data_IF_029035937366
#
_entry.id   IF_029035937366
#
_cell.length_a   1.000
_cell.length_b   1.000
_cell.length_c   1.000
_cell.angle_alpha   90.00
_cell.angle_beta   90.00
_cell.angle_gamma   90.00
#
_symmetry.space_group_name_H-M   'P 1'
#
loop_
_entity.id
_entity.type
_entity.pdbx_description
1 polymer ?
#
# COMPACT_ATOMS: atom_id res chain seq x y z
N UNK A 1 15.47 -16.81 -19.76
CA UNK A 1 14.51 -17.32 -18.71
C UNK A 1 13.15 -17.70 -19.66
N UNK A 2 13.04 -19.25 -20.04
CA UNK A 2 12.45 -19.99 -20.97
C UNK A 2 10.66 -20.04 -20.32
N UNK A 3 9.99 -19.45 -21.28
CA UNK A 3 8.30 -18.89 -20.29
C UNK A 3 7.97 -20.66 -19.91
N UNK A 4 7.76 -20.49 -19.31
CA UNK A 4 7.03 -21.87 -18.70
C UNK A 4 6.27 -22.75 -19.36
N UNK A 5 6.07 -23.92 -19.26
CA UNK A 5 5.30 -24.52 -19.69
C UNK A 5 3.86 -24.72 -20.21
N UNK A 6 3.55 -24.24 -21.11
CA UNK A 6 2.25 -24.04 -21.45
C UNK A 6 0.95 -25.13 -21.47
N UNK A 7 0.74 -25.22 -19.57
CA UNK A 7 -0.47 -26.28 -19.31
C UNK A 7 -1.36 -26.59 -20.36
N UNK A 8 -1.71 -28.04 -20.32
CA UNK A 8 -3.07 -27.84 -21.65
C UNK A 8 -4.08 -27.92 -20.90
N UNK A 9 -4.85 -27.19 -21.94
CA UNK A 9 -6.29 -26.91 -21.29
C UNK A 9 -6.74 -28.16 -20.80
N UNK A 10 -7.63 -28.30 -19.57
CA UNK A 10 -7.91 -29.49 -18.68
C UNK A 10 -9.32 -30.28 -19.85
N UNK A 11 -9.66 -31.67 -20.03
CA UNK A 11 -10.28 -32.37 -20.75
C UNK A 11 -11.94 -31.52 -20.48
N UNK A 12 -12.50 -31.64 -21.52
CA UNK A 12 -13.95 -31.55 -21.28
C UNK A 12 -14.89 -31.58 -19.52
N UNK A 13 -14.75 -33.12 -19.33
CA UNK A 13 -15.07 -33.70 -18.02
C UNK A 13 -14.27 -33.11 -16.84
N UNK A 14 -13.25 -32.81 -16.99
CA UNK A 14 -12.82 -32.42 -15.76
C UNK A 14 -13.12 -30.80 -15.34
N UNK A 15 -12.78 -30.40 -16.86
CA UNK A 15 -13.45 -28.68 -16.59
C UNK A 15 -14.46 -28.68 -16.25
N UNK A 16 -16.21 -29.51 -16.66
CA UNK A 16 -17.22 -29.64 -16.41
C UNK A 16 -17.29 -29.75 -14.86
N UNK A 17 -16.64 -30.35 -14.32
CA UNK A 17 -16.05 -31.28 -12.87
C UNK A 17 -15.34 -29.79 -11.67
N UNK A 18 -15.25 -29.53 -12.43
CA UNK A 18 -14.11 -28.50 -11.71
C UNK A 18 -15.00 -27.27 -11.60
N UNK A 19 -15.86 -26.67 -12.32
CA UNK A 19 -16.58 -25.25 -13.30
C UNK A 19 -17.78 -25.86 -11.94
N UNK A 20 -18.01 -26.30 -11.73
CA UNK A 20 -19.77 -27.68 -10.56
C UNK A 20 -18.80 -27.28 -9.37
N UNK A 21 -17.46 -28.02 -9.00
CA UNK A 21 -17.71 -27.78 -7.79
C UNK A 21 -16.11 -26.34 -6.99
N UNK A 22 -15.51 -26.11 -7.77
CA UNK A 22 -14.41 -24.98 -7.61
C UNK A 22 -14.80 -23.73 -8.12
N UNK A 23 -14.29 -22.92 -6.92
CA UNK A 23 -14.02 -21.11 -7.76
C UNK A 23 -12.69 -21.13 -8.88
N UNK A 24 -13.21 -20.93 -9.94
CA UNK A 24 -12.50 -20.80 -11.15
C UNK A 24 -11.14 -19.39 -10.76
N UNK A 25 -10.31 -19.78 -11.17
CA UNK A 25 -9.60 -17.88 -11.35
C UNK A 25 -9.11 -17.49 -12.61
N UNK A 26 -9.83 -16.39 -12.51
CA UNK A 26 -9.73 -15.74 -14.19
C UNK A 26 -8.81 -14.60 -13.87
N UNK A 27 -7.89 -14.26 -15.05
CA UNK A 27 -7.69 -12.67 -15.35
C UNK A 27 -8.49 -11.91 -16.42
N UNK A 28 -9.19 -10.40 -15.95
CA UNK A 28 -9.93 -9.77 -16.42
C UNK A 28 -8.48 -8.58 -16.87
N UNK A 29 -8.62 -7.84 -17.92
CA UNK A 29 -7.96 -6.74 -18.84
C UNK A 29 -9.24 -6.07 -19.33
N UNK A 30 -8.80 -4.64 -18.68
CA UNK A 30 -9.38 -3.72 -18.96
C UNK A 30 -8.60 -2.25 -19.79
N UNK A 31 -8.85 -2.54 -21.29
CA UNK A 31 -8.17 -1.80 -22.09
C UNK A 31 -8.17 -0.18 -21.71
N UNK A 32 -7.73 0.45 -21.47
CA UNK A 32 -7.95 1.72 -21.32
C UNK A 32 -6.82 2.89 -21.86
N UNK A 33 -7.57 4.15 -22.14
CA UNK A 33 -6.19 5.69 -22.36
C UNK A 33 -6.11 6.16 -21.38
N UNK A 34 -5.34 7.09 -21.38
CA UNK A 34 -5.64 7.53 -20.05
C UNK A 34 -4.95 9.44 -20.88
N UNK A 35 -5.51 10.24 -20.19
CA UNK A 35 -5.34 11.58 -20.57
C UNK A 35 -3.85 11.68 -19.91
N UNK A 36 -3.23 13.61 -20.05
CA UNK A 36 -2.01 13.94 -19.62
C UNK A 36 -1.69 13.93 -17.79
N UNK A 37 -2.66 13.59 -17.58
CA UNK A 37 -2.58 13.55 -15.91
C UNK A 37 -3.00 12.08 -15.44
N UNK A 38 -2.71 11.09 -16.09
CA UNK A 38 -3.16 10.05 -15.94
C UNK A 38 -4.31 9.09 -15.79
N UNK A 39 -5.62 10.01 -16.05
CA UNK A 39 -6.50 9.43 -15.57
C UNK A 39 -7.02 8.63 -16.96
N UNK A 40 -7.91 7.41 -16.31
CA UNK A 40 -8.79 7.05 -17.47
C UNK A 40 -9.70 7.80 -18.25
N UNK A 41 -9.58 8.23 -19.45
CA UNK A 41 -10.36 8.91 -20.40
C UNK A 41 -11.62 8.06 -21.07
N UNK A 42 -10.70 6.80 -21.63
CA UNK A 42 -11.16 5.82 -22.51
C UNK A 42 -11.49 4.43 -21.60
N UNK A 43 -12.21 3.64 -22.33
CA UNK A 43 -12.33 2.50 -21.69
C UNK A 43 -12.70 1.24 -22.67
N UNK A 44 -11.57 0.67 -23.11
CA UNK A 44 -12.01 -0.11 -24.41
C UNK A 44 -12.64 -1.70 -23.97
N UNK A 45 -13.86 -1.74 -24.91
CA UNK A 45 -14.27 -3.24 -24.36
C UNK A 45 -14.70 -4.10 -25.41
N UNK A 46 -14.81 -5.21 -25.54
CA UNK A 46 -15.06 -6.33 -26.61
C UNK A 46 -16.16 -6.23 -26.26
N UNK A 47 -17.06 -6.58 -27.85
CA UNK A 47 -18.67 -7.34 -27.57
C UNK A 47 -17.86 -9.16 -27.65
N UNK A 48 -18.63 -9.88 -27.31
CA UNK A 48 -18.38 -11.75 -27.26
C UNK A 48 -20.24 -12.20 -26.92
N UNK A 49 -20.49 -13.31 -27.10
CA UNK A 49 -21.56 -13.87 -26.80
C UNK A 49 -21.52 -14.70 -26.09
N UNK A 50 -22.40 -14.43 -24.74
CA UNK A 50 -22.56 -15.18 -23.97
C UNK A 50 -23.76 -15.65 -23.58
N UNK A 51 -23.95 -15.90 -22.50
CA UNK A 51 -25.16 -16.50 -21.82
C UNK A 51 -26.66 -16.08 -21.93
N UNK A 52 -26.30 -14.95 -21.74
CA UNK A 52 -27.31 -13.48 -22.05
C UNK A 52 -27.35 -12.67 -23.26
N UNK A 53 -27.46 -13.47 -24.38
CA UNK A 53 -26.72 -12.86 -25.71
C UNK A 53 -25.58 -12.27 -25.96
N UNK A 54 -25.39 -11.23 -26.73
CA UNK A 54 -24.02 -10.75 -27.32
C UNK A 54 -24.09 -9.77 -26.04
N UNK A 55 -22.81 -9.20 -25.40
CA UNK A 55 -22.41 -8.25 -24.39
C UNK A 55 -21.37 -7.55 -24.41
N UNK A 56 -21.03 -7.02 -24.50
CA UNK A 56 -20.21 -6.03 -23.89
C UNK A 56 -19.26 -6.34 -22.85
N UNK A 57 -18.14 -6.27 -22.68
CA UNK A 57 -16.93 -7.02 -21.29
C UNK A 57 -15.69 -6.44 -21.75
N UNK A 58 -15.09 -6.90 -20.12
CA UNK A 58 -13.67 -7.00 -20.84
C UNK A 58 -12.79 -7.76 -21.22
N UNK A 59 -11.98 -7.88 -21.73
CA UNK A 59 -11.04 -9.05 -22.01
C UNK A 59 -10.55 -9.80 -21.21
N UNK A 60 -10.86 -11.16 -21.13
CA UNK A 60 -10.46 -12.08 -19.98
C UNK A 60 -10.77 -13.45 -20.04
N UNK A 61 -10.36 -14.03 -19.18
CA UNK A 61 -10.88 -15.47 -18.84
C UNK A 61 -9.88 -16.08 -17.82
N UNK A 62 -10.21 -17.78 -17.95
CA UNK A 62 -9.30 -18.50 -16.91
C UNK A 62 -7.93 -18.30 -17.09
N UNK A 63 -7.16 -18.48 -15.71
CA UNK A 63 -5.74 -19.05 -15.67
C UNK A 63 -5.64 -20.12 -15.86
N UNK A 64 -4.77 -20.88 -16.34
CA UNK A 64 -4.51 -22.17 -16.86
C UNK A 64 -3.70 -22.79 -15.23
N UNK A 65 -3.51 -24.05 -15.14
CA UNK A 65 -2.76 -24.90 -13.80
C UNK A 65 -1.60 -24.11 -14.14
N UNK A 66 -0.51 -23.56 -13.55
CA UNK A 66 0.57 -23.72 -13.94
C UNK A 66 1.61 -22.11 -14.74
N UNK A 67 -0.03 -21.35 -14.77
CA UNK A 67 0.02 -19.94 -15.60
C UNK A 67 0.27 -19.04 -14.51
N UNK A 68 0.74 -17.85 -14.61
CA UNK A 68 1.29 -17.02 -13.49
C UNK A 68 -0.65 -15.83 -13.99
N UNK A 69 -1.01 -14.85 -13.24
CA UNK A 69 -1.81 -14.06 -13.47
C UNK A 69 -1.54 -13.06 -14.83
N UNK A 70 -0.08 -12.51 -14.88
CA UNK A 70 0.62 -11.82 -15.56
C UNK A 70 0.26 -12.95 -16.98
N UNK A 71 0.66 -13.68 -16.99
CA UNK A 71 0.82 -14.20 -18.46
C UNK A 71 -0.66 -15.08 -18.74
N UNK A 72 -1.75 -15.01 -17.84
CA UNK A 72 -3.01 -15.75 -18.23
C UNK A 72 -3.26 -13.76 -18.65
N UNK A 73 -3.69 -13.02 -18.13
CA UNK A 73 -4.03 -11.46 -18.70
C UNK A 73 -3.49 -11.09 -19.75
N UNK A 74 -2.29 -11.06 -20.05
CA UNK A 74 -1.30 -11.43 -21.53
C UNK A 74 -1.90 -12.32 -22.64
N UNK A 75 -1.74 -13.47 -21.91
CA UNK A 75 -3.04 -14.10 -23.20
C UNK A 75 -3.71 -13.60 -23.61
N UNK A 76 -4.56 -13.57 -22.74
CA UNK A 76 -6.48 -13.44 -23.09
C UNK A 76 -6.28 -11.94 -24.34
N UNK A 77 -5.58 -10.95 -24.44
CA UNK A 77 -5.42 -9.74 -24.77
C UNK A 77 -4.54 -10.00 -26.14
N UNK A 78 -3.43 -10.60 -26.26
CA UNK A 78 -3.27 -11.34 -27.25
C UNK A 78 -4.00 -12.32 -27.76
N UNK A 79 -4.90 -13.14 -27.86
CA UNK A 79 -5.82 -13.80 -28.22
C UNK A 79 -7.08 -13.17 -28.48
N UNK A 80 -7.13 -11.93 -27.78
CA UNK A 80 -8.38 -11.33 -28.09
C UNK A 80 -8.92 -9.76 -29.16
N UNK A 81 -7.71 -9.69 -29.05
CA UNK A 81 -7.26 -7.89 -29.85
C UNK A 81 -5.88 -8.51 -30.81
N UNK A 82 -6.01 -8.27 -31.77
CA UNK A 82 -4.80 -8.07 -32.80
C UNK A 82 -4.24 -6.46 -32.74
N UNK A 83 -3.16 -6.64 -33.08
CA UNK A 83 -2.19 -5.10 -32.80
C UNK A 83 -2.37 -4.56 -31.51
N UNK A 84 -2.98 -5.44 -30.67
CA UNK A 84 -2.30 -5.09 -29.13
C UNK A 84 -0.51 -5.80 -29.09
N UNK A 85 -0.33 -5.21 -27.58
CA UNK A 85 1.05 -5.64 -26.98
C UNK A 85 1.05 -5.82 -25.50
N UNK A 86 1.42 -6.32 -25.14
CA UNK A 86 1.44 -7.00 -23.34
C UNK A 86 2.04 -5.93 -22.71
N UNK A 87 2.78 -4.77 -23.41
CA UNK A 87 4.00 -3.81 -22.70
C UNK A 87 3.30 -2.98 -21.53
N UNK A 88 2.26 -2.57 -22.03
CA UNK A 88 1.14 -1.33 -21.28
C UNK A 88 0.59 -2.55 -20.14
N UNK A 89 0.28 -3.52 -19.96
CA UNK A 89 -0.20 -4.49 -19.07
C UNK A 89 0.36 -4.30 -17.40
N UNK A 90 -0.91 -3.54 -16.66
CA UNK A 90 -0.40 -3.36 -15.09
C UNK A 90 0.33 -5.00 -14.07
N UNK A 91 1.20 -4.81 -13.77
CA UNK A 91 1.92 -5.56 -13.28
C UNK A 91 0.82 -6.69 -12.17
N UNK A 92 0.34 -5.13 -11.22
CA UNK A 92 -0.43 -5.70 -10.57
C UNK A 92 -2.26 -5.71 -10.70
N UNK A 93 -2.68 -6.09 -10.05
CA UNK A 93 -3.99 -5.92 -10.45
C UNK A 93 -4.69 -5.03 -9.22
N UNK A 94 -5.60 -4.37 -10.16
CA UNK A 94 -6.19 -3.19 -9.03
C UNK A 94 -7.27 -3.72 -8.67
N UNK A 95 -8.14 -4.62 -8.68
CA UNK A 95 -9.18 -5.02 -7.78
C UNK A 95 -9.23 -6.43 -8.38
N UNK A 96 -10.25 -7.64 -7.41
CA UNK A 96 -10.51 -8.91 -7.74
C UNK A 96 -12.03 -8.30 -7.40
N UNK A 97 -12.42 -9.15 -8.32
CA UNK A 97 -13.87 -9.68 -8.72
C UNK A 97 -14.47 -10.90 -8.78
N UNK A 98 -15.36 -10.93 -7.98
CA UNK A 98 -16.00 -11.90 -7.99
C UNK A 98 -17.52 -12.46 -8.91
N UNK A 99 -17.78 -13.43 -9.60
CA UNK A 99 -18.95 -13.48 -10.83
C UNK A 99 -19.22 -14.72 -10.16
N UNK A 100 -20.47 -14.98 -9.90
CA UNK A 100 -21.33 -16.23 -9.53
C UNK A 100 -22.63 -17.25 -10.15
N UNK A 101 -22.85 -17.71 -9.87
CA UNK A 101 -23.29 -18.85 -10.53
C UNK A 101 -25.18 -18.45 -10.46
N UNK A 102 -25.33 -17.91 -9.41
CA UNK A 102 -26.37 -17.19 -8.96
C UNK A 102 -26.46 -16.05 -8.67
N UNK A 103 -27.13 -15.17 -8.79
CA UNK A 103 -26.67 -13.40 -9.25
C UNK A 103 -26.53 -12.84 -7.71
N UNK A 104 -26.07 -12.27 -7.13
CA UNK A 104 -25.76 -11.61 -5.74
C UNK A 104 -25.29 -10.18 -5.87
N UNK A 105 -25.84 -9.10 -4.71
CA UNK A 105 -25.75 -8.04 -4.71
C UNK A 105 -24.66 -7.42 -4.96
N UNK A 106 -24.36 -6.62 -5.60
CA UNK A 106 -22.60 -6.34 -5.69
C UNK A 106 -21.57 -6.85 -6.43
N UNK A 107 -21.70 -8.27 -6.83
CA UNK A 107 -20.95 -9.09 -7.58
C UNK A 107 -21.80 -9.41 -9.27
N UNK A 108 -20.80 -10.03 -9.54
CA UNK A 108 -20.64 -10.34 -10.85
C UNK A 108 -21.94 -11.57 -11.08
N UNK A 109 -22.01 -11.74 -12.58
CA UNK A 109 -22.87 -13.03 -12.64
C UNK A 109 -22.97 -13.93 -13.68
N UNK A 110 -22.10 -14.47 -13.69
CA UNK A 110 -21.89 -15.98 -14.84
C UNK A 110 -22.22 -17.32 -14.29
N UNK A 111 -23.81 -17.87 -15.03
CA UNK A 111 -24.27 -18.70 -14.62
C UNK A 111 -23.66 -20.07 -15.18
N UNK A 112 -22.45 -19.49 -15.76
CA UNK A 112 -21.86 -20.98 -16.14
C UNK A 112 -20.92 -21.59 -15.10
N UNK A 113 -20.66 -20.77 -14.09
CA UNK A 113 -19.36 -21.43 -13.17
C UNK A 113 -18.95 -19.45 -11.91
N UNK A 114 -18.91 -20.38 -10.83
CA UNK A 114 -17.93 -18.99 -9.95
C UNK A 114 -16.70 -18.79 -10.33
N UNK A 115 -16.33 -17.83 -10.91
CA UNK A 115 -15.04 -17.08 -11.19
C UNK A 115 -14.93 -16.02 -9.87
N UNK A 116 -13.20 -16.05 -9.76
CA UNK A 116 -12.61 -15.41 -9.33
C UNK A 116 -11.46 -14.55 -9.92
N UNK A 117 -11.64 -13.70 -10.19
CA UNK A 117 -10.85 -12.44 -11.52
C UNK A 117 -10.03 -11.71 -11.19
N UNK A 118 -8.87 -11.98 -11.19
CA UNK A 118 -8.25 -10.75 -10.70
C UNK A 118 -7.84 -9.42 -12.33
N UNK A 119 -8.33 -8.39 -11.63
CA UNK A 119 -8.58 -7.30 -12.73
C UNK A 119 -7.50 -6.42 -12.94
N UNK A 120 -7.03 -6.51 -14.25
CA UNK A 120 -5.72 -5.70 -14.84
C UNK A 120 -6.05 -4.48 -16.01
N UNK A 121 -5.38 -3.30 -15.70
CA UNK A 121 -5.82 -2.76 -16.84
C UNK A 121 -4.13 -2.53 -17.95
N UNK A 122 -4.75 -2.25 -19.35
CA UNK A 122 -4.35 -2.64 -20.20
C UNK A 122 -3.74 -0.81 -20.67
N UNK A 123 -3.15 -0.40 -20.62
CA UNK A 123 -2.74 0.91 -21.14
C UNK A 123 -2.13 0.89 -22.52
N UNK A 124 -3.22 1.30 -23.55
CA UNK A 124 -2.92 1.52 -25.00
C UNK A 124 -2.51 2.83 -25.32
N UNK A 125 -2.06 3.06 -26.07
CA UNK A 125 -1.55 4.33 -26.99
C UNK A 125 -2.65 4.72 -27.76
N UNK A 126 -2.46 5.71 -28.29
CA UNK A 126 -3.58 6.21 -29.05
C UNK A 126 -3.69 5.84 -30.45
N UNK A 127 -2.72 5.91 -31.14
CA UNK A 127 -2.29 5.36 -32.53
C UNK A 127 -2.42 3.68 -32.42
N UNK A 128 -2.47 3.17 -31.48
CA UNK A 128 -2.59 1.78 -31.58
C UNK A 128 -4.12 1.18 -32.10
N UNK A 129 -4.22 0.50 -33.43
CA UNK A 129 -4.94 0.24 -33.78
C UNK A 129 -5.73 -1.75 -33.44
N UNK A 130 -6.12 -1.65 -32.31
CA UNK A 130 -6.69 -2.66 -31.45
C UNK A 130 -7.98 -3.15 -32.65
N UNK A 131 -7.83 -4.58 -33.07
CA UNK A 131 -8.65 -5.47 -33.41
C UNK A 131 -9.52 -6.35 -33.22
N UNK A 132 -10.66 -6.83 -32.94
CA UNK A 132 -11.28 -8.13 -32.56
C UNK A 132 -10.94 -9.34 -33.14
N UNK A 133 -10.19 -10.43 -32.21
CA UNK A 133 -10.48 -11.58 -32.80
C UNK A 133 -10.66 -12.38 -31.55
N UNK A 134 -10.61 -14.04 -32.06
CA UNK A 134 -10.91 -14.82 -31.29
C UNK A 134 -12.18 -15.13 -31.05
N UNK A 135 -12.44 -14.77 -29.07
CA UNK A 135 -13.90 -14.41 -28.77
C UNK A 135 -14.56 -13.61 -29.20
N UNK A 136 -13.61 -12.51 -29.49
CA UNK A 136 -14.55 -11.17 -29.46
C UNK A 136 -14.95 -10.90 -31.03
N UNK A 137 -16.27 -10.49 -30.87
CA UNK A 137 -17.25 -10.05 -32.57
C UNK A 137 -16.74 -8.74 -32.86
N UNK A 138 -16.68 -8.04 -31.86
CA UNK A 138 -16.43 -6.59 -31.69
C UNK A 138 -15.61 -5.52 -30.77
N UNK A 139 -14.87 -4.68 -31.36
CA UNK A 139 -14.10 -3.94 -30.09
C UNK A 139 -14.47 -2.50 -30.52
N UNK A 140 -14.57 -1.73 -29.16
CA UNK A 140 -15.14 -0.12 -29.10
C UNK A 140 -14.72 0.08 -27.81
N UNK A 141 -14.02 1.32 -28.23
CA UNK A 141 -13.53 2.70 -26.92
C UNK A 141 -15.15 3.65 -26.78
N UNK A 142 -15.30 3.75 -25.03
CA UNK A 142 -16.21 4.63 -24.78
C UNK A 142 -15.50 5.54 -23.79
N UNK A 143 -16.09 6.76 -23.83
CA UNK A 143 -15.98 7.31 -22.60
C UNK A 143 -16.50 6.62 -21.03
N UNK A 144 -15.76 7.43 -20.44
CA UNK A 144 -15.86 6.96 -18.64
C UNK A 144 -17.73 7.15 -18.49
N UNK A 145 -17.71 8.20 -18.87
CA UNK A 145 -19.84 8.36 -18.58
C UNK A 145 -20.26 7.65 -19.13
N UNK A 146 -20.23 7.06 -20.50
CA UNK A 146 -21.00 6.48 -22.02
C UNK A 146 -20.71 5.07 -21.08
N UNK A 147 -19.21 4.65 -20.92
CA UNK A 147 -19.42 2.84 -20.63
C UNK A 147 -20.01 2.65 -19.30
N UNK A 148 -20.32 3.83 -18.18
CA UNK A 148 -21.05 3.73 -16.91
C UNK A 148 -22.42 3.64 -17.10
N UNK A 149 -23.04 4.28 -18.27
CA UNK A 149 -24.59 3.97 -18.62
C UNK A 149 -24.78 3.17 -19.71
N UNK A 150 -23.73 2.61 -20.17
CA UNK A 150 -24.31 1.07 -21.29
C UNK A 150 -25.08 0.04 -20.46
N UNK A 151 -26.34 0.07 -21.12
CA UNK A 151 -27.51 -1.16 -20.52
C UNK A 151 -26.72 -2.01 -20.91
N UNK A 152 -26.04 -2.91 -22.07
CA UNK A 152 -25.89 -3.61 -22.25
C UNK A 152 -24.24 -4.84 -22.21
N UNK A 153 -24.00 -4.66 -21.26
CA UNK A 153 -22.49 -4.99 -20.82
C UNK A 153 -22.58 -6.08 -19.96
N UNK A 154 -22.00 -7.13 -20.14
CA UNK A 154 -22.11 -8.36 -18.96
C UNK A 154 -22.39 -7.98 -17.22
N UNK A 155 -23.48 -8.30 -17.09
CA UNK A 155 -23.58 -8.54 -15.53
C UNK A 155 -22.39 -8.85 -14.29
N UNK A 156 -22.03 -7.62 -13.61
CA UNK A 156 -20.53 -6.95 -12.90
C UNK A 156 -19.77 -6.85 -13.68
N UNK A 157 -19.65 -6.26 -14.94
CA UNK A 157 -18.54 -5.04 -15.33
C UNK A 157 -18.60 -3.79 -14.71
N UNK A 158 -19.60 -3.54 -14.59
CA UNK A 158 -19.95 -1.90 -14.10
C UNK A 158 -18.90 -1.85 -12.80
N UNK A 159 -18.75 -2.71 -11.18
CA UNK A 159 -17.97 -2.39 -10.61
C UNK A 159 -16.17 -2.43 -11.26
N UNK A 160 -16.11 -3.27 -12.03
CA UNK A 160 -14.84 -3.76 -12.51
C UNK A 160 -14.10 -2.53 -13.20
N UNK A 161 -15.20 -1.42 -14.68
CA UNK A 161 -15.06 -0.26 -14.61
C UNK A 161 -14.70 0.77 -13.72
N UNK A 162 -15.70 0.75 -13.19
CA UNK A 162 -16.28 1.68 -11.76
C UNK A 162 -14.63 1.74 -10.90
N UNK A 163 -14.11 1.04 -10.40
CA UNK A 163 -12.52 0.80 -9.77
C UNK A 163 -11.84 1.70 -10.80
N UNK A 164 -11.89 0.71 -11.47
CA UNK A 164 -10.43 0.92 -12.54
C UNK A 164 -10.69 2.63 -12.89
N UNK A 165 -11.69 3.37 -12.96
CA UNK A 165 -11.78 4.88 -13.26
C UNK A 165 -11.42 5.46 -12.28
N UNK A 166 -11.83 5.13 -11.14
CA UNK A 166 -12.10 5.46 -9.54
C UNK A 166 -10.27 6.52 -9.67
N UNK A 167 -10.79 7.72 -9.24
CA UNK A 167 -8.91 8.21 -9.14
C UNK A 167 -7.65 7.54 -8.08
N UNK A 168 -8.00 6.62 -7.89
CA UNK A 168 -7.21 5.66 -6.85
C UNK A 168 -5.44 5.66 -7.56
N UNK A 169 -5.41 5.84 -8.58
CA UNK A 169 -4.10 5.19 -9.79
C UNK A 169 -3.49 6.11 -10.30
N UNK A 170 -3.81 7.50 -10.85
CA UNK A 170 -3.31 8.84 -11.60
C UNK A 170 -2.45 9.63 -10.66
N UNK A 171 -2.42 11.18 -10.92
CA UNK A 171 -1.29 11.84 -10.57
C UNK A 171 -2.01 12.38 -9.31
N UNK A 172 -3.33 12.46 -9.04
CA UNK A 172 -3.22 12.17 -7.76
C UNK A 172 -2.59 11.48 -6.45
N UNK A 173 -2.37 10.17 -7.29
CA UNK A 173 -1.70 9.63 -5.89
C UNK A 173 -0.08 9.35 -6.07
N UNK A 174 0.43 9.93 -7.05
CA UNK A 174 1.58 10.49 -7.24
C UNK A 174 1.63 11.63 -6.13
N UNK A 175 0.43 12.30 -6.44
CA UNK A 175 0.53 13.85 -5.01
C UNK A 175 0.43 13.31 -4.05
N UNK A 176 -0.44 12.37 -3.63
CA UNK A 176 -0.71 11.73 -1.96
C UNK A 176 1.03 11.60 -2.12
N UNK A 177 1.46 10.73 -2.59
CA UNK A 177 2.61 9.93 -2.16
C UNK A 177 3.79 11.06 -1.81
N UNK A 178 3.91 11.96 -3.01
CA UNK A 178 4.93 13.37 -2.63
C UNK A 178 4.73 13.58 -1.16
N UNK A 179 3.36 14.14 -0.98
CA UNK A 179 2.57 14.84 0.19
C UNK A 179 2.65 14.01 1.30
N UNK A 180 3.22 12.71 0.96
CA UNK A 180 3.31 11.30 2.31
C UNK A 180 4.56 11.67 2.52
N UNK A 181 5.03 11.37 1.41
CA UNK A 181 6.71 11.44 1.56
C UNK A 181 7.13 12.50 2.08
N UNK A 182 6.71 13.61 2.07
CA UNK A 182 7.35 14.95 2.85
C UNK A 182 7.14 15.18 4.21
N UNK A 183 5.46 14.91 4.25
CA UNK A 183 5.49 14.29 5.74
C UNK A 183 6.27 13.83 6.67
N UNK A 184 6.50 12.37 6.23
CA UNK A 184 7.44 11.74 6.67
C UNK A 184 8.95 12.47 6.78
N UNK A 185 9.36 13.07 5.97
CA UNK A 185 10.71 13.36 5.76
C UNK A 185 10.64 14.25 7.30
N UNK A 186 9.27 15.45 7.24
CA UNK A 186 9.70 16.51 8.20
C UNK A 186 9.06 16.12 9.83
N UNK A 187 8.51 14.73 9.63
CA UNK A 187 8.29 14.19 10.55
C UNK A 187 9.58 13.58 11.67
N UNK A 188 10.14 13.15 10.50
CA UNK A 188 11.56 11.73 10.54
C UNK A 188 12.69 13.05 11.47
N UNK A 189 12.44 14.34 11.18
CA UNK A 189 13.55 15.39 11.52
C UNK A 189 12.98 15.68 12.67
N UNK A 190 11.59 16.12 13.30
CA UNK A 190 11.23 16.40 14.38
C UNK A 190 11.68 15.43 15.53
N UNK A 191 11.16 14.13 14.66
CA UNK A 191 11.73 12.81 16.07
C UNK A 191 12.92 13.32 16.48
N UNK A 192 14.06 13.16 15.75
CA UNK A 192 15.59 13.19 16.27
C UNK A 192 15.91 14.87 16.79
N UNK A 193 15.26 15.78 16.57
CA UNK A 193 15.40 17.06 16.75
C UNK A 193 15.20 17.24 18.32
N UNK A 194 13.96 16.71 18.55
CA UNK A 194 12.70 17.30 20.12
C UNK A 194 13.66 16.23 21.20
N UNK A 195 14.44 15.15 21.38
CA UNK A 195 15.26 14.20 22.41
C UNK A 195 16.14 15.40 22.41
N UNK A 196 17.16 15.54 21.18
CA UNK A 196 18.28 17.01 21.64
C UNK A 196 17.72 17.89 22.07
N UNK A 197 17.10 18.82 21.88
CA UNK A 197 16.63 19.56 22.63
C UNK A 197 16.38 19.67 23.78
N UNK A 198 15.45 18.67 24.74
CA UNK A 198 14.94 18.26 25.57
C UNK A 198 16.25 17.61 26.33
N UNK A 199 17.26 17.11 25.90
CA UNK A 199 18.63 16.76 27.00
C UNK A 199 19.37 18.09 27.20
N UNK A 200 19.27 19.23 26.22
CA UNK A 200 19.99 20.08 26.73
C UNK A 200 19.15 21.09 27.56
N UNK A 201 18.19 21.03 27.59
CA UNK A 201 17.30 21.35 28.43
C UNK A 201 17.25 20.92 30.03
N UNK A 202 17.67 19.79 29.85
CA UNK A 202 17.50 18.64 30.91
C UNK A 202 19.04 18.74 31.52
N UNK A 203 20.30 18.93 30.77
CA UNK A 203 21.36 19.04 31.55
C UNK A 203 21.51 20.88 31.94
N UNK A 204 20.63 21.31 31.65
CA UNK A 204 20.56 22.99 32.69
C UNK A 204 20.46 22.94 33.27
N UNK A 205 18.84 22.31 33.28
CA UNK A 205 18.13 21.92 34.92
C UNK A 205 18.54 20.98 35.84
N UNK A 206 19.44 20.33 35.35
CA UNK A 206 20.28 19.66 36.34
C UNK A 206 21.53 20.33 36.94
N UNK A 207 21.84 21.23 36.15
CA UNK A 207 23.00 22.04 37.00
C UNK A 207 22.48 22.80 38.22
N UNK A 208 21.32 23.55 37.88
CA UNK A 208 20.47 23.95 39.26
C UNK A 208 20.34 23.13 40.22
N UNK A 209 19.90 21.78 39.30
CA UNK A 209 19.29 20.93 40.90
C UNK A 209 20.44 20.42 41.58
N UNK A 210 21.68 20.21 40.95
CA UNK A 210 22.78 19.97 41.93
C UNK A 210 23.55 21.01 42.46
N UNK A 211 22.94 22.52 42.25
CA UNK A 211 23.72 22.93 42.47
C UNK A 211 23.50 23.69 44.24
N UNK A 212 24.25 24.60 45.37
CA UNK A 212 24.05 25.32 46.89
C UNK A 212 22.68 26.13 46.45
N UNK A 213 22.24 26.46 45.83
CA UNK A 213 20.72 27.06 45.94
C UNK A 213 19.81 27.04 47.22
N UNK A 214 18.63 27.71 47.41
CA UNK A 214 17.45 27.53 48.47
C UNK A 214 17.14 25.97 48.22
N UNK A 215 16.52 24.95 48.62
CA UNK A 215 16.17 24.20 48.57
C UNK A 215 14.81 23.73 47.85
N UNK A 216 13.87 24.89 47.87
CA UNK A 216 13.01 24.98 47.19
C UNK A 216 13.32 24.78 44.87
N UNK A 217 14.21 25.30 45.27
CA UNK A 217 14.99 25.58 44.20
C UNK A 217 15.49 25.16 43.20
N UNK A 218 16.14 24.13 44.12
CA UNK A 218 17.10 23.20 43.44
C UNK A 218 15.68 21.61 43.55
N UNK A 219 14.66 21.46 44.22
CA UNK A 219 13.65 20.47 44.18
C UNK A 219 12.80 20.61 42.88
N UNK A 220 12.45 22.19 42.41
CA UNK A 220 11.67 22.42 41.55
C UNK A 220 12.30 22.32 40.64
N UNK A 221 13.59 22.53 40.50
CA UNK A 221 14.66 22.27 39.05
C UNK A 221 15.00 20.83 38.77
N UNK A 222 14.90 19.84 40.03
CA UNK A 222 14.99 18.76 39.92
C UNK A 222 13.48 18.08 39.18
N UNK A 223 12.88 18.18 39.65
CA UNK A 223 11.11 17.62 39.05
C UNK A 223 10.53 18.71 37.76
N UNK A 224 10.96 19.78 37.61
CA UNK A 224 11.10 20.21 35.67
C UNK A 224 11.79 19.24 35.03
N UNK A 225 13.09 19.04 35.67
CA UNK A 225 13.97 17.87 34.32
C UNK A 225 13.38 16.53 34.67
N UNK A 226 12.55 15.92 35.58
CA UNK A 226 11.98 14.49 35.27
C UNK A 226 10.70 14.87 34.53
N UNK A 227 10.04 16.09 34.37
CA UNK A 227 8.61 16.37 33.95
C UNK A 227 9.15 16.45 32.38
N UNK A 228 10.39 17.14 31.94
CA UNK A 228 10.65 17.16 29.99
C UNK A 228 11.29 15.90 29.63
N UNK A 229 11.86 15.17 30.59
CA UNK A 229 12.56 13.71 30.19
C UNK A 229 11.45 12.63 29.46
N UNK A 230 9.92 12.87 30.73
CA UNK A 230 8.64 12.10 30.27
C UNK A 230 8.15 12.49 29.52
N UNK A 231 8.05 13.74 28.93
CA UNK A 231 7.40 13.98 27.93
C UNK A 231 7.87 13.99 26.96
N UNK A 232 9.26 14.49 26.64
CA UNK A 232 10.24 13.69 25.55
C UNK A 232 10.52 12.56 25.22
N UNK A 233 9.85 11.61 25.98
CA UNK A 233 9.92 9.89 26.65
C UNK A 233 8.64 9.92 25.64
N UNK A 234 7.21 10.14 26.04
CA UNK A 234 6.30 9.86 25.33
C UNK A 234 6.02 10.62 24.04
N UNK A 235 6.48 12.12 23.64
CA UNK A 235 6.68 12.26 22.32
C UNK A 235 7.62 11.50 21.44
N UNK A 236 8.57 11.00 21.56
CA UNK A 236 9.35 10.36 20.77
C UNK A 236 8.86 8.98 20.81
N UNK A 237 8.24 8.44 21.34
CA UNK A 237 7.18 7.06 21.10
C UNK A 237 6.24 7.29 20.32
N UNK A 238 5.42 8.61 20.29
CA UNK A 238 4.39 8.87 19.80
C UNK A 238 4.42 9.15 18.25
N UNK A 239 5.71 9.47 17.87
CA UNK A 239 6.41 10.31 16.42
C UNK A 239 6.89 9.14 15.69
N UNK A 240 7.22 7.65 16.74
CA UNK A 240 7.91 6.22 16.48
C UNK A 240 6.69 5.88 15.81
N UNK A 241 5.82 5.70 16.65
CA UNK A 241 4.21 5.15 15.94
C UNK A 241 4.54 5.26 15.01
N UNK A 242 3.63 7.02 14.93
CA UNK A 242 2.82 7.14 13.31
C UNK A 242 4.42 6.82 11.65
N UNK A 243 5.41 7.31 11.97
CA UNK A 243 6.76 6.58 11.43
C UNK A 243 6.31 5.53 10.87
N UNK A 244 5.79 4.29 11.17
CA UNK A 244 5.30 3.02 11.22
C UNK A 244 4.24 3.10 10.40
N UNK A 245 3.27 4.04 10.28
CA UNK A 245 1.80 3.88 10.00
C UNK A 245 2.27 4.80 8.59
N UNK A 246 3.12 5.89 8.55
CA UNK A 246 3.27 6.61 7.23
C UNK A 246 3.70 6.27 6.49
N UNK A 247 5.14 4.85 6.44
CA UNK A 247 5.97 3.73 6.07
C UNK A 247 4.99 2.78 5.32
N UNK A 248 3.66 2.51 6.38
CA UNK A 248 2.80 1.22 5.46
C UNK A 248 1.91 1.86 4.37
N UNK A 249 2.05 2.78 4.75
CA UNK A 249 0.61 4.02 4.17
C UNK A 249 1.73 4.08 2.54
N UNK A 250 2.75 5.00 2.60
CA UNK A 250 3.70 4.92 1.50
C UNK A 250 4.02 3.60 0.51
N UNK A 251 4.08 2.23 1.21
CA UNK A 251 4.41 1.13 1.10
C UNK A 251 3.19 0.55 0.25
N UNK A 252 2.07 0.57 0.22
CA UNK A 252 1.07 0.12 -0.07
C UNK A 252 0.73 1.38 -1.50
N UNK A 253 1.28 3.10 -1.47
CA UNK A 253 1.19 3.43 -2.52
C UNK A 253 2.08 2.85 -3.60
N UNK A 254 3.34 2.48 -3.47
CA UNK A 254 4.23 1.97 -3.96
C UNK A 254 3.89 1.19 -4.70
N UNK A 255 3.20 -0.09 -4.11
CA UNK A 255 2.83 -1.31 -4.58
C UNK A 255 1.95 -1.07 -5.68
N UNK A 256 0.62 0.24 -5.42
CA UNK A 256 -0.60 0.11 -6.26
C UNK A 256 0.23 0.91 -7.52
N UNK A 257 1.08 1.98 -7.24
CA UNK A 257 1.37 2.77 -8.47
C UNK A 257 3.09 1.75 -8.88
N UNK A 258 3.46 0.57 -8.86
CA UNK A 258 4.06 -0.44 -9.51
C UNK A 258 5.60 0.51 -9.21
N UNK A 259 5.80 1.26 -8.08
CA UNK A 259 7.12 2.13 -7.97
C UNK A 259 8.07 1.17 -7.19
N UNK A 260 9.82 1.59 -7.28
CA UNK A 260 10.04 0.61 -6.87
C UNK A 260 10.18 0.50 -4.79
N UNK A 261 10.03 -0.36 -4.30
CA UNK A 261 9.96 -0.98 -3.11
C UNK A 261 10.40 -0.40 -2.24
N UNK A 262 10.93 1.28 -2.23
CA UNK A 262 11.98 1.80 -1.08
C UNK A 262 11.44 1.70 0.52
N UNK A 263 10.23 1.90 0.62
CA UNK A 263 9.47 1.36 2.20
C UNK A 263 9.20 0.16 2.20
N UNK A 264 9.65 -0.59 1.78
CA UNK A 264 9.62 -2.15 2.25
C UNK A 264 10.55 -2.32 3.49
N UNK A 265 9.51 -3.07 4.93
CA UNK A 265 10.74 -4.19 5.29
C UNK A 265 11.89 -4.57 4.95
N UNK A 266 13.14 -3.98 5.63
CA UNK A 266 14.37 -4.58 5.24
C UNK A 266 14.23 -6.29 5.59
N UNK A 267 14.76 -7.07 5.10
CA UNK A 267 15.16 -8.19 5.48
C UNK A 267 15.09 -9.25 6.67
N UNK A 268 14.17 -10.47 7.04
CA UNK A 268 14.83 -10.56 8.21
C UNK A 268 16.07 -11.23 8.78
N UNK A 269 16.68 -11.43 7.58
CA UNK A 269 18.44 -12.09 8.04
C UNK A 269 19.28 -10.77 6.62
N UNK A 270 19.63 -9.84 7.12
CA UNK A 270 20.73 -8.37 6.79
C UNK A 270 21.90 -9.56 6.79
N UNK A 271 22.73 -9.31 5.36
CA UNK A 271 23.94 -9.99 5.58
C UNK A 271 24.69 -9.27 6.44
N UNK A 272 25.41 -10.07 7.33
CA UNK A 272 26.38 -9.69 8.71
C UNK A 272 27.47 -8.91 8.13
N UNK A 273 27.01 -7.60 8.65
CA UNK A 273 27.62 -6.69 8.43
C UNK A 273 28.79 -6.60 9.70
N UNK A 274 30.12 -6.69 9.00
CA UNK A 274 31.56 -6.95 9.82
C UNK A 274 32.21 -5.57 10.55
N UNK A 275 32.12 -5.51 11.44
CA UNK A 275 32.91 -4.26 12.06
C UNK A 275 31.88 -3.79 13.55
N UNK A 276 32.49 -2.94 14.61
CA UNK A 276 32.21 -2.36 15.52
C UNK A 276 30.95 -1.32 14.87
N UNK A 277 31.18 -0.31 13.90
CA UNK A 277 29.66 -0.15 13.49
C UNK A 277 28.82 -0.97 13.07
N UNK A 278 28.63 -1.88 12.77
CA UNK A 278 27.93 -3.26 12.67
C UNK A 278 26.85 -3.54 13.55
N UNK A 279 27.90 -3.62 14.42
CA UNK A 279 27.73 -4.22 16.08
C UNK A 279 26.58 -3.06 16.33
N UNK A 280 26.72 -1.67 16.64
CA UNK A 280 25.97 -0.88 17.15
C UNK A 280 24.86 -0.39 16.22
N UNK A 281 24.85 -0.53 14.57
CA UNK A 281 23.55 -0.22 14.04
C UNK A 281 22.46 -1.61 14.31
N UNK A 282 22.98 -2.53 14.90
CA UNK A 282 22.41 -3.98 14.83
C UNK A 282 21.28 -3.78 16.18
N UNK A 283 21.40 -2.37 17.16
CA UNK A 283 20.39 -2.09 17.97
C UNK A 283 19.72 -0.52 17.02
N UNK A 284 18.50 -1.69 17.79
CA UNK A 284 17.39 0.06 17.69
C UNK A 284 17.48 1.21 18.05
N UNK A 285 18.02 2.04 17.52
CA UNK A 285 18.45 3.29 17.96
C UNK A 285 17.20 4.18 19.04
N UNK A 286 16.12 4.32 18.51
CA UNK A 286 14.62 4.29 19.40
C UNK A 286 14.94 3.73 20.56
N UNK A 287 15.18 2.73 21.00
CA UNK A 287 14.69 2.08 22.20
C UNK A 287 15.67 2.64 23.45
N UNK A 288 17.34 2.91 23.04
CA UNK A 288 18.25 3.21 23.86
C UNK A 288 18.01 4.40 24.15
N UNK A 289 17.47 5.53 23.01
CA UNK A 289 17.18 6.63 23.17
C UNK A 289 15.63 6.81 24.01
N UNK A 290 15.40 5.76 23.67
CA UNK A 290 13.74 5.83 24.97
C UNK A 290 14.30 5.39 26.51
N UNK A 291 15.11 4.49 26.94
CA UNK A 291 15.58 3.90 27.71
C UNK A 291 16.55 5.19 28.53
N UNK A 292 17.36 6.08 27.80
CA UNK A 292 18.27 7.42 28.12
C UNK A 292 17.38 8.45 28.67
N UNK A 293 16.34 8.62 28.15
CA UNK A 293 15.29 9.64 28.54
C UNK A 293 14.59 9.42 30.04
N UNK A 294 14.09 7.58 29.82
CA UNK A 294 13.36 7.44 31.11
C UNK A 294 14.47 7.43 32.16
N UNK A 295 15.92 6.92 32.27
CA UNK A 295 16.64 6.74 33.19
C UNK A 295 16.89 7.77 33.61
N UNK A 296 17.06 9.52 32.45
CA UNK A 296 17.28 10.65 33.08
C UNK A 296 16.01 11.24 33.91
N UNK A 297 14.82 10.72 33.67
CA UNK A 297 13.40 10.94 34.54
C UNK A 297 13.58 10.59 35.70
N UNK A 298 13.90 9.01 35.89
CA UNK A 298 14.37 8.66 37.00
C UNK A 298 15.61 9.27 38.28
N UNK A 299 16.78 9.49 37.48
CA UNK A 299 17.80 10.13 38.12
C UNK A 299 17.08 11.31 38.95
N UNK A 300 16.63 12.23 37.96
CA UNK A 300 15.89 13.90 38.26
C UNK A 300 15.03 13.62 39.55
N UNK A 301 14.17 12.72 39.21
CA UNK A 301 13.20 12.83 40.51
C UNK A 301 13.87 11.99 41.06
N UNK A 302 14.66 11.29 42.03
CA UNK A 302 15.77 10.60 42.53
C UNK A 302 16.29 11.93 43.25
N UNK A 303 17.05 12.63 43.17
CA UNK A 303 17.77 14.09 43.29
C UNK A 303 16.61 15.50 44.14
N UNK A 304 15.44 15.04 43.29
CA UNK A 304 14.21 16.03 44.12
C UNK A 304 14.07 15.25 45.37
N UNK A 305 14.44 14.66 46.12
CA UNK A 305 14.21 13.75 47.27
C UNK A 305 14.68 14.51 48.46
N UNK A 306 15.81 15.18 48.68
CA UNK A 306 17.02 15.49 49.42
C UNK A 306 16.59 16.51 49.81
N UNK A 307 16.33 17.46 49.06
CA UNK A 307 15.91 19.32 48.89
C UNK A 307 14.24 19.26 49.41
N UNK A 308 13.24 18.19 48.75
CA UNK A 308 11.70 18.27 49.58
C UNK A 308 11.97 17.65 50.84
N UNK A 309 12.55 16.50 51.03
CA UNK A 309 12.76 16.37 52.74
C UNK A 309 13.19 17.47 53.59
N UNK A 310 14.87 18.46 52.84
CA UNK A 310 14.98 19.51 53.58
C UNK A 310 13.78 20.52 54.20
N UNK A 311 13.09 21.13 53.01
CA UNK A 311 12.10 21.67 53.24
C UNK A 311 10.59 21.27 54.16
N UNK A 312 10.98 20.14 54.52
CA UNK A 312 9.68 19.70 55.42
C UNK A 312 10.26 19.71 57.12
N UNK A 313 11.74 18.82 56.90
CA UNK A 313 11.99 18.96 58.28
C UNK A 313 12.89 20.07 58.85
N UNK A 314 12.88 21.24 57.86
CA UNK A 314 13.62 22.51 58.83
C UNK A 314 13.36 23.81 57.46
N UNK A 315 12.10 24.03 57.49
CA UNK A 315 11.78 25.40 56.95
C UNK A 315 12.64 26.43 57.11
N UNK A 316 13.38 27.11 56.47
CA UNK A 316 13.70 28.52 56.92
C UNK A 316 12.88 29.66 56.84
#
# INVERSE_FOLDING_TARGET
MTPASSAAPLSPDDWAWASDNLPIVCADVLPVRRDALGRVEFVGLIRRTSPFGPRWCHVGGRVLHGESLEAAAARHVLSTLAGSDSRGLARVPYAVHEYFPEPRSGAGHDPRKHAVAACFTLDVPEDAALEPIGEATDFCWFTVDRVLDLDDRWPGTEPVIARAVSPAGGADATIAYEALNARQVSRDELMWQSPALAMTAMAFLLTIALGDGQAWQRALAALLSAGVAVVSAQLLARHSLHSIDDAEALLTLELRLGLPLIHARPPANPRPARGLEARLARYRSRRWWLYALVSFAVVSAALAVQPLVSMVVAPE
#
